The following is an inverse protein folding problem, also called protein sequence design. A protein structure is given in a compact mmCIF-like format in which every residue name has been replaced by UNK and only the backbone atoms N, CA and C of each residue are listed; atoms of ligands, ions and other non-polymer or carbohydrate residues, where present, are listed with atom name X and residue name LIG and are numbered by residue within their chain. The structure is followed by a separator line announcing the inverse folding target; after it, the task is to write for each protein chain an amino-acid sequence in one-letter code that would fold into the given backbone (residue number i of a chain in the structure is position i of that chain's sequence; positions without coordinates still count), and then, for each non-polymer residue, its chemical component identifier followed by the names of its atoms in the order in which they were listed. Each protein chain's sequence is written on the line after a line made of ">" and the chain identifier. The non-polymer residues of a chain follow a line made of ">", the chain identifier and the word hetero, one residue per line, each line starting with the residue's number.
data_IF_981054692690
#
_entry.id   IF_981054692690
#
_cell.length_a   1.000
_cell.length_b   1.000
_cell.length_c   1.000
_cell.angle_alpha   90.00
_cell.angle_beta   90.00
_cell.angle_gamma   90.00
#
_symmetry.space_group_name_H-M   'P 1'
#
loop_
_entity.id
_entity.type
_entity.pdbx_description
1 polymer ?
#
# COMPACT_ATOMS: atom_id res chain seq x y z
N UNK A 1 23.56 -2.88 -2.85
CA UNK A 1 24.10 -3.19 -4.21
C UNK A 1 25.07 -5.01 -3.67
N UNK A 2 24.54 -5.73 -4.54
CA UNK A 2 25.66 -7.47 -4.03
C UNK A 2 26.51 -7.24 -5.35
N UNK A 3 27.95 -8.04 -5.24
CA UNK A 3 28.73 -8.51 -6.18
C UNK A 3 29.43 -9.63 -6.20
N UNK A 4 29.08 -10.52 -6.58
CA UNK A 4 28.84 -11.98 -6.82
C UNK A 4 30.65 -11.98 -6.75
N UNK A 5 31.32 -12.81 -5.71
CA UNK A 5 32.26 -13.03 -5.55
C UNK A 5 33.61 -12.13 -4.90
N UNK A 6 33.23 -11.20 -4.03
CA UNK A 6 34.28 -10.34 -3.73
C UNK A 6 33.95 -9.87 -2.08
N UNK A 7 34.84 -10.64 -0.93
CA UNK A 7 34.44 -9.76 0.14
C UNK A 7 34.92 -8.15 0.08
N UNK A 8 34.71 -7.38 1.08
CA UNK A 8 34.60 -5.81 1.21
C UNK A 8 35.28 -6.40 2.61
N UNK A 9 36.48 -5.87 3.11
CA UNK A 9 37.00 -5.68 4.60
C UNK A 9 36.49 -4.81 5.29
N UNK A 10 35.57 -3.66 4.40
CA UNK A 10 35.20 -2.74 5.39
C UNK A 10 33.46 -3.09 5.93
N UNK A 11 32.71 -3.78 5.35
CA UNK A 11 31.72 -4.19 5.34
C UNK A 11 31.39 -5.64 5.95
N UNK A 12 32.45 -6.54 5.91
CA UNK A 12 32.25 -7.79 6.90
C UNK A 12 32.12 -8.71 5.77
N UNK A 13 32.53 -9.69 6.30
CA UNK A 13 32.53 -11.00 5.44
C UNK A 13 31.25 -12.07 4.03
N UNK A 14 30.68 -10.88 4.04
CA UNK A 14 29.42 -10.75 2.86
C UNK A 14 30.08 -10.58 1.75
N UNK A 15 30.28 -11.74 1.21
CA UNK A 15 31.11 -11.92 -0.49
C UNK A 15 29.72 -10.66 -1.11
N UNK A 16 29.99 -10.25 -1.90
CA UNK A 16 29.25 -9.00 -3.06
C UNK A 16 28.38 -8.71 -2.25
N UNK A 17 27.96 -8.15 -1.04
CA UNK A 17 26.83 -7.02 -0.35
C UNK A 17 27.66 -5.87 -0.19
N UNK A 18 27.47 -4.26 -1.05
CA UNK A 18 27.55 -3.36 -0.03
C UNK A 18 26.44 -2.67 0.46
N UNK A 19 27.14 -2.79 1.64
CA UNK A 19 26.24 -1.96 2.83
C UNK A 19 26.21 -0.09 2.95
N UNK A 20 25.21 0.05 3.54
CA UNK A 20 25.52 1.77 3.13
C UNK A 20 26.40 2.14 4.35
N UNK A 21 27.52 3.05 3.88
CA UNK A 21 28.64 3.21 5.14
C UNK A 21 27.60 4.61 6.09
N UNK A 22 26.62 5.37 5.40
CA UNK A 22 26.45 6.63 6.22
C UNK A 22 24.90 5.92 7.12
N UNK A 23 24.65 4.43 6.93
CA UNK A 23 23.11 4.17 7.53
C UNK A 23 22.85 5.12 8.90
N UNK A 24 23.38 5.14 9.35
CA UNK A 24 22.66 6.10 10.86
C UNK A 24 22.99 7.61 10.52
N UNK A 25 23.61 8.09 9.48
CA UNK A 25 23.72 9.57 9.35
C UNK A 25 22.16 9.35 8.30
N UNK A 26 22.08 8.37 7.50
CA UNK A 26 20.40 8.73 6.85
C UNK A 26 19.29 8.24 7.40
N UNK A 27 19.24 8.14 8.65
CA UNK A 27 18.45 7.71 9.52
C UNK A 27 18.09 6.36 9.46
N UNK A 28 19.09 5.52 9.55
CA UNK A 28 19.04 3.92 9.38
C UNK A 28 19.63 3.61 10.56
N UNK A 29 19.64 2.07 11.00
CA UNK A 29 20.29 1.76 11.57
C UNK A 29 21.12 0.04 11.32
N UNK A 30 22.44 -0.31 11.95
CA UNK A 30 22.67 -1.15 11.42
C UNK A 30 22.10 -2.74 11.64
N UNK A 31 22.14 -3.34 10.80
CA UNK A 31 21.85 -4.94 11.12
C UNK A 31 21.74 -5.44 10.31
N UNK A 32 21.49 -7.23 10.62
CA UNK A 32 21.96 -8.51 9.65
C UNK A 32 20.81 -8.77 8.62
N UNK A 33 20.57 -8.97 7.50
CA UNK A 33 19.86 -9.70 6.97
C UNK A 33 20.10 -10.89 6.41
N UNK A 34 19.13 -12.26 7.02
CA UNK A 34 19.71 -13.56 6.50
C UNK A 34 19.22 -14.05 5.26
N UNK A 35 19.61 -14.49 4.58
CA UNK A 35 19.42 -14.93 3.16
C UNK A 35 20.42 -16.46 3.14
N UNK A 36 19.63 -17.09 3.59
CA UNK A 36 19.44 -19.00 3.37
C UNK A 36 20.45 -18.66 4.79
N UNK A 37 21.69 -19.33 5.09
CA UNK A 37 22.50 -19.67 5.80
C UNK A 37 23.58 -18.33 5.72
N UNK A 38 23.60 -17.27 4.95
CA UNK A 38 24.10 -16.32 5.05
C UNK A 38 23.69 -14.94 5.87
N UNK A 39 24.65 -14.36 6.79
CA UNK A 39 24.05 -13.52 7.43
C UNK A 39 25.03 -12.25 6.80
N UNK A 40 24.19 -11.53 6.24
CA UNK A 40 24.41 -10.09 5.32
C UNK A 40 24.25 -8.44 5.87
N UNK A 41 25.04 -7.93 5.96
CA UNK A 41 25.22 -6.73 6.91
C UNK A 41 24.26 -6.10 6.17
N UNK A 42 23.28 -5.33 6.62
CA UNK A 42 22.12 -4.10 6.05
C UNK A 42 21.95 -3.27 6.62
N UNK A 43 21.23 -2.00 6.20
CA UNK A 43 20.66 -0.51 6.65
C UNK A 43 19.19 -1.00 6.64
N UNK A 44 18.77 -1.22 8.04
CA UNK A 44 17.45 -1.20 7.97
C UNK A 44 17.03 0.23 8.53
N UNK A 45 15.87 0.64 8.37
CA UNK A 45 14.80 1.98 8.80
C UNK A 45 14.22 1.40 9.18
N UNK A 46 13.64 2.52 10.22
CA UNK A 46 12.47 2.26 11.33
C UNK A 46 11.25 3.38 10.31
N UNK A 47 9.90 2.51 10.13
CA UNK A 47 9.26 2.84 9.69
C UNK A 47 8.25 3.73 10.91
N UNK A 48 8.38 3.77 11.96
CA UNK A 48 7.37 4.55 13.25
C UNK A 48 7.16 5.84 13.36
N UNK A 49 8.32 6.70 13.06
CA UNK A 49 8.55 7.72 12.88
C UNK A 49 7.44 8.38 12.10
N UNK A 50 6.93 7.68 10.69
CA UNK A 50 6.07 8.10 9.40
C UNK A 50 4.93 7.30 10.04
N UNK A 51 4.03 6.35 10.97
CA UNK A 51 3.04 5.89 10.78
C UNK A 51 2.29 6.48 12.01
N UNK A 52 1.01 6.86 11.67
CA UNK A 52 -0.17 7.42 12.78
C UNK A 52 -0.34 6.39 14.05
N UNK A 53 0.01 6.59 15.06
CA UNK A 53 -0.44 5.95 16.54
C UNK A 53 -1.71 6.02 16.03
N UNK A 54 -2.74 6.82 16.27
CA UNK A 54 -3.80 6.86 16.06
C UNK A 54 -4.22 7.30 15.02
N UNK A 55 -4.71 6.89 14.01
CA UNK A 55 -5.63 7.93 12.76
C UNK A 55 -6.79 8.64 13.04
N UNK A 56 -6.65 9.39 12.21
CA UNK A 56 -7.53 10.56 12.14
C UNK A 56 -8.94 10.40 11.31
N UNK A 57 -10.25 10.38 12.06
CA UNK A 57 -11.25 9.67 11.59
C UNK A 57 -12.42 10.33 11.81
N UNK A 58 -13.04 10.60 10.74
CA UNK A 58 -14.51 11.40 10.48
C UNK A 58 -15.55 10.23 10.52
N UNK A 59 -16.57 10.52 11.58
CA UNK A 59 -17.85 9.25 11.37
C UNK A 59 -19.17 9.79 11.78
N UNK A 60 -19.50 9.58 10.80
CA UNK A 60 -21.19 10.18 10.13
C UNK A 60 -22.53 8.96 9.94
N UNK A 61 -23.16 9.45 10.95
CA UNK A 61 -24.25 8.01 11.47
C UNK A 61 -25.43 8.92 10.79
N UNK A 62 -26.63 7.90 9.93
CA UNK A 62 -27.93 8.11 10.27
C UNK A 62 -28.87 7.17 10.78
N UNK A 63 -29.30 7.28 11.39
CA UNK A 63 -30.48 5.87 11.42
C UNK A 63 -31.74 6.62 11.91
N UNK A 64 -33.14 5.98 10.90
CA UNK A 64 -34.49 6.31 10.85
C UNK A 64 -35.10 5.07 10.82
N UNK A 65 -36.53 5.84 11.48
CA UNK A 65 -37.28 4.02 11.60
C UNK A 65 -38.70 4.72 11.18
N UNK A 66 -39.89 3.71 10.77
CA UNK A 66 -41.23 4.17 11.06
C UNK A 66 -41.60 2.75 10.71
N UNK A 67 -42.60 2.78 11.87
CA UNK A 67 -43.75 1.84 12.04
C UNK A 67 -45.38 2.31 11.58
N UNK A 68 -45.75 1.67 11.11
CA UNK A 68 -47.44 2.16 10.87
C UNK A 68 -48.33 0.91 10.78
N UNK A 69 -49.64 0.77 11.47
CA UNK A 69 -49.90 0.00 11.53
C UNK A 69 -51.10 0.75 10.25
N UNK A 70 -51.29 -0.28 8.90
CA UNK A 70 -52.04 -0.16 8.09
C UNK A 70 -53.01 -0.77 8.37
N UNK A 71 -53.60 -1.96 9.01
CA UNK A 71 -55.06 -2.41 10.12
C UNK A 71 -54.64 -3.00 11.64
N UNK A 72 -55.92 -3.79 12.01
CA UNK A 72 -55.33 -4.09 13.67
C UNK A 72 -54.48 -4.71 13.31
N UNK A 73 -53.96 -5.50 11.67
CA UNK A 73 -53.41 -7.01 12.08
C UNK A 73 -52.31 -6.87 11.36
N UNK A 74 -51.92 -5.51 10.86
CA UNK A 74 -50.89 -5.73 9.62
C UNK A 74 -50.15 -4.02 9.67
N UNK A 75 -48.85 -4.47 10.19
CA UNK A 75 -48.06 -3.10 10.40
C UNK A 75 -46.79 -3.03 9.12
N UNK A 76 -47.12 -1.88 8.71
CA UNK A 76 -45.89 -1.37 7.63
C UNK A 76 -44.35 -0.89 8.79
N UNK A 77 -43.56 -1.71 8.15
CA UNK A 77 -42.35 -0.96 8.44
C UNK A 77 -40.82 -0.61 7.46
N UNK A 78 -40.51 0.34 7.85
CA UNK A 78 -39.58 1.01 7.12
C UNK A 78 -38.33 1.57 7.74
N UNK A 79 -37.12 1.19 7.60
CA UNK A 79 -36.00 1.15 8.27
C UNK A 79 -34.73 2.15 7.12
N UNK A 80 -33.96 3.13 7.52
CA UNK A 80 -32.97 3.93 6.61
C UNK A 80 -31.91 3.85 8.01
N UNK A 81 -30.54 3.30 7.17
CA UNK A 81 -29.56 3.71 7.91
C UNK A 81 -28.34 3.94 6.87
N UNK A 82 -27.34 5.26 6.80
CA UNK A 82 -26.31 5.93 6.42
C UNK A 82 -25.37 6.02 7.78
N UNK A 83 -24.07 5.59 6.85
CA UNK A 83 -22.88 5.31 7.55
C UNK A 83 -21.64 6.46 7.04
N UNK A 84 -21.05 6.59 7.08
CA UNK A 84 -19.76 7.46 6.31
C UNK A 84 -18.66 7.29 7.45
N UNK A 85 -17.09 6.32 6.93
CA UNK A 85 -16.05 6.77 7.92
C UNK A 85 -14.85 7.14 6.78
N UNK A 86 -14.69 8.35 7.20
CA UNK A 86 -13.55 8.88 6.12
C UNK A 86 -12.12 9.14 7.01
N UNK A 87 -11.10 8.50 6.87
CA UNK A 87 -9.67 8.66 7.60
C UNK A 87 -8.92 9.50 6.26
N UNK A 88 -8.95 11.02 6.57
CA UNK A 88 -8.05 11.53 5.33
C UNK A 88 -6.32 11.57 5.50
N UNK A 89 -5.94 11.21 6.35
CA UNK A 89 -4.29 11.21 6.75
C UNK A 89 -3.79 9.53 6.95
N UNK A 90 -3.45 8.70 6.30
CA UNK A 90 -2.64 7.50 6.55
C UNK A 90 -1.61 8.07 6.32
N UNK A 91 -0.53 7.57 7.71
CA UNK A 91 0.75 8.41 7.27
C UNK A 91 1.38 7.23 7.14
N UNK A 92 2.47 6.58 6.61
CA UNK A 92 3.44 5.70 5.96
C UNK A 92 4.73 6.16 5.53
N UNK A 93 5.43 5.21 5.87
CA UNK A 93 7.06 5.79 5.37
C UNK A 93 6.99 5.59 3.98
N UNK A 94 7.72 6.74 3.56
CA UNK A 94 7.80 7.63 2.13
C UNK A 94 8.87 6.87 1.15
N UNK A 95 8.92 6.00 1.97
CA UNK A 95 10.55 5.19 1.00
C UNK A 95 10.53 3.32 1.25
N UNK A 96 8.74 3.20 1.12
CA UNK A 96 8.80 1.72 0.86
C UNK A 96 9.94 1.00 0.17
N UNK A 97 10.84 -0.19 0.17
CA UNK A 97 11.56 -1.09 -0.80
C UNK A 97 10.21 -1.30 -1.77
N UNK A 98 10.49 -1.06 -3.30
CA UNK A 98 9.77 -2.08 -3.80
C UNK A 98 9.68 -3.27 -4.15
N UNK A 99 8.26 -4.01 -3.89
CA UNK A 99 7.55 -5.35 -3.43
C UNK A 99 7.92 -5.79 -5.13
N UNK A 100 8.08 -5.35 -6.10
CA UNK A 100 7.72 -5.63 -7.38
C UNK A 100 9.18 -5.29 -8.25
N UNK A 101 9.70 -5.37 -9.05
CA UNK A 101 10.65 -5.44 -9.64
C UNK A 101 10.35 -5.51 -11.29
N UNK A 102 11.33 -5.06 -12.51
CA UNK A 102 10.70 -5.41 -13.73
C UNK A 102 10.96 -6.53 -14.53
N UNK A 103 11.30 -8.00 -13.69
CA UNK A 103 11.50 -8.88 -14.09
C UNK A 103 10.43 -9.83 -13.44
N UNK A 104 8.84 -9.24 -13.35
CA UNK A 104 7.83 -9.79 -13.04
C UNK A 104 7.45 -9.94 -11.33
N UNK A 105 6.77 -11.06 -10.93
CA UNK A 105 6.10 -10.65 -9.66
C UNK A 105 6.97 -11.69 -8.68
N UNK A 106 7.38 -10.98 -7.94
CA UNK A 106 8.15 -11.96 -6.96
C UNK A 106 9.83 -11.29 -6.93
N UNK A 107 9.94 -10.85 -7.98
CA UNK A 107 11.29 -9.98 -8.22
C UNK A 107 11.46 -8.53 -7.39
N UNK A 108 11.78 -8.10 -6.91
CA UNK A 108 12.62 -7.45 -6.12
C UNK A 108 13.75 -6.59 -6.67
N UNK A 109 14.41 -7.19 -8.01
CA UNK A 109 15.42 -6.63 -8.28
C UNK A 109 15.64 -5.64 -9.22
N UNK A 110 16.36 -4.84 -9.28
CA UNK A 110 16.31 -3.88 -10.30
C UNK A 110 18.13 -3.21 -10.38
N UNK A 111 18.48 -3.12 -11.57
CA UNK A 111 19.93 -2.98 -12.14
C UNK A 111 19.88 -1.46 -12.25
N UNK A 112 21.25 -1.04 -11.67
CA UNK A 112 21.72 0.72 -12.33
C UNK A 112 22.99 0.17 -12.86
N UNK A 113 22.49 0.93 -14.53
CA UNK A 113 23.51 -0.10 -15.65
C UNK A 113 25.20 0.67 -15.14
N UNK A 114 25.93 0.32 -16.10
CA UNK A 114 27.23 0.92 -16.01
C UNK A 114 27.43 2.00 -16.58
N UNK A 115 26.88 2.39 -17.34
CA UNK A 115 26.28 3.58 -17.44
C UNK A 115 25.96 5.01 -17.29
N UNK A 116 25.18 4.74 -15.97
CA UNK A 116 24.62 5.66 -14.82
C UNK A 116 26.05 6.37 -14.56
N UNK A 117 26.02 7.40 -14.47
CA UNK A 117 27.22 8.60 -14.34
C UNK A 117 26.95 8.35 -12.72
N UNK A 118 26.28 8.38 -11.72
CA UNK A 118 26.32 7.85 -10.38
C UNK A 118 26.96 6.42 -9.97
N UNK A 119 26.68 5.35 -10.61
CA UNK A 119 27.48 4.59 -11.07
C UNK A 119 29.14 4.78 -10.77
N UNK A 120 29.56 5.16 -11.86
CA UNK A 120 30.98 5.50 -12.46
C UNK A 120 31.35 6.34 -10.96
N UNK A 121 30.86 7.45 -10.81
CA UNK A 121 31.53 8.66 -9.71
C UNK A 121 31.42 7.75 -8.20
N UNK A 122 30.42 6.89 -8.34
CA UNK A 122 30.56 5.58 -6.67
C UNK A 122 31.81 5.13 -7.20
N UNK A 123 32.28 3.99 -7.95
CA UNK A 123 33.13 3.00 -8.01
C UNK A 123 34.63 3.97 -7.86
N UNK A 124 34.33 5.44 -8.71
CA UNK A 124 35.66 6.00 -8.54
C UNK A 124 35.97 6.71 -7.36
N UNK A 125 35.29 7.09 -6.48
CA UNK A 125 35.09 7.00 -5.22
C UNK A 125 35.26 5.92 -4.06
N UNK A 126 35.09 4.43 -4.73
CA UNK A 126 35.45 3.76 -3.95
C UNK A 126 35.58 2.12 -4.74
N UNK A 127 37.05 2.11 -4.68
CA UNK A 127 37.43 1.19 -6.09
C UNK A 127 37.53 -0.33 -5.23
N UNK A 128 37.92 0.11 -4.08
CA UNK A 128 38.00 -1.11 -2.74
C UNK A 128 36.98 -1.96 -2.41
N UNK A 129 35.73 -1.33 -2.79
CA UNK A 129 34.95 -1.97 -2.66
C UNK A 129 34.57 -3.34 -3.94
N UNK A 130 35.17 -3.03 -4.63
CA UNK A 130 35.31 -4.21 -5.68
C UNK A 130 36.80 -4.72 -6.00
N UNK A 131 37.23 -4.95 -5.37
CA UNK A 131 38.01 -5.42 -5.05
C UNK A 131 39.39 -5.04 -5.68
N UNK A 132 39.78 -3.64 -6.02
CA UNK A 132 40.27 -2.93 -6.65
C UNK A 132 41.27 -2.14 -6.41
N UNK A 133 42.11 -1.32 -7.19
CA UNK A 133 43.21 -0.12 -6.39
C UNK A 133 42.65 0.69 -7.42
N UNK A 134 42.01 0.46 -8.30
CA UNK A 134 41.47 1.55 -9.47
C UNK A 134 39.84 1.75 -10.06
N UNK A 135 39.26 2.60 -10.33
CA UNK A 135 38.13 2.39 -10.96
C UNK A 135 37.94 1.87 -11.98
N UNK A 136 38.97 1.69 -12.68
CA UNK A 136 38.68 0.96 -14.16
C UNK A 136 38.48 -0.42 -13.85
N UNK A 137 39.55 -1.29 -12.98
CA UNK A 137 39.16 -2.03 -12.56
C UNK A 137 38.03 -2.50 -11.65
N UNK A 138 37.91 -1.80 -10.81
CA UNK A 138 36.55 -1.78 -10.35
C UNK A 138 35.38 -2.30 -11.31
N UNK A 139 35.17 -0.71 -12.13
CA UNK A 139 34.18 -1.21 -13.38
C UNK A 139 34.60 -2.55 -14.14
N UNK A 140 35.29 -2.87 -14.48
CA UNK A 140 35.70 -4.33 -14.88
C UNK A 140 34.67 -5.33 -14.55
N UNK A 141 35.16 -5.14 -12.95
CA UNK A 141 34.27 -5.97 -11.60
C UNK A 141 32.92 -6.21 -11.79
N UNK A 142 32.07 -5.32 -12.52
CA UNK A 142 30.85 -5.08 -12.33
C UNK A 142 30.29 -6.11 -13.37
N UNK A 143 28.99 -7.21 -13.33
CA UNK A 143 28.44 -7.49 -14.20
C UNK A 143 27.76 -7.01 -15.59
N UNK A 144 27.47 -7.41 -16.38
CA UNK A 144 27.06 -6.87 -17.62
C UNK A 144 25.65 -5.83 -17.56
N UNK A 145 25.09 -6.79 -16.66
CA UNK A 145 23.89 -6.25 -16.18
C UNK A 145 23.94 -4.58 -15.17
N UNK A 146 24.96 -4.00 -14.79
CA UNK A 146 25.13 -2.77 -13.79
C UNK A 146 24.91 -3.90 -12.43
N UNK A 147 24.97 -2.95 -11.58
CA UNK A 147 24.62 -3.01 -10.20
C UNK A 147 23.56 -2.94 -9.79
N UNK A 148 23.39 -4.89 -9.07
CA UNK A 148 21.58 -5.04 -8.46
C UNK A 148 21.45 -4.30 -7.27
N UNK A 149 20.00 -3.51 -7.33
CA UNK A 149 19.73 -2.80 -6.53
C UNK A 149 18.20 -3.97 -5.62
N UNK A 150 18.82 -4.67 -4.43
CA UNK A 150 18.13 -5.51 -3.93
C UNK A 150 17.37 -4.91 -2.46
N UNK A 151 16.27 -5.50 -2.36
CA UNK A 151 15.26 -4.55 -1.10
C UNK A 151 16.13 -2.82 -0.67
N UNK A 152 16.37 -2.51 -1.78
CA UNK A 152 16.66 -1.54 -1.92
C UNK A 152 15.67 0.11 -1.34
N UNK A 153 15.94 0.77 -0.95
CA UNK A 153 14.88 2.27 -0.62
C UNK A 153 15.56 3.34 -1.39
N UNK A 154 14.71 3.96 -2.27
CA UNK A 154 14.88 5.17 -3.58
C UNK A 154 15.55 6.18 -2.69
N UNK A 155 14.64 6.47 -1.48
CA UNK A 155 15.35 7.77 -0.91
C UNK A 155 15.21 7.26 0.85
N UNK A 156 16.00 6.28 1.46
CA UNK A 156 16.47 5.65 2.81
C UNK A 156 14.96 6.00 3.19
N UNK A 157 15.13 6.67 4.39
CA UNK A 157 14.14 6.34 5.10
C UNK A 157 13.47 8.34 5.58
N UNK A 158 14.64 8.98 4.51
CA UNK A 158 14.48 10.12 4.45
C UNK A 158 13.48 10.52 3.98
N UNK A 159 12.40 10.23 3.37
CA UNK A 159 11.16 10.94 2.88
C UNK A 159 11.53 11.18 1.51
N UNK A 160 10.52 11.30 0.79
CA UNK A 160 10.44 11.64 -1.01
C UNK A 160 10.37 13.24 -0.73
N UNK A 161 11.66 14.06 -1.56
CA UNK A 161 12.21 15.71 -1.39
C UNK A 161 10.80 15.78 -2.41
N UNK A 162 10.35 15.42 -3.46
CA UNK A 162 9.38 16.36 -3.63
C UNK A 162 7.68 16.31 -3.14
N UNK A 163 8.02 15.35 -1.79
CA UNK A 163 7.14 15.72 -0.62
C UNK A 163 7.49 16.81 0.73
N UNK A 164 8.55 16.96 0.63
CA UNK A 164 9.16 17.74 1.73
C UNK A 164 9.65 16.92 2.81
N UNK A 165 10.05 15.84 2.81
CA UNK A 165 10.90 14.89 3.44
C UNK A 165 9.72 14.24 4.87
N UNK A 166 8.27 14.26 4.63
CA UNK A 166 7.10 13.88 5.34
C UNK A 166 6.80 12.49 4.70
N UNK A 167 6.01 11.91 6.03
CA UNK A 167 5.59 10.80 5.31
C UNK A 167 4.80 10.75 3.99
N UNK A 168 4.77 9.74 3.65
CA UNK A 168 3.45 9.66 2.46
C UNK A 168 2.48 9.72 2.82
N UNK A 169 1.10 10.11 2.40
CA UNK A 169 -0.08 10.24 2.77
C UNK A 169 -1.15 9.27 2.01
N UNK A 170 -1.64 8.41 2.56
CA UNK A 170 -3.13 7.66 1.47
C UNK A 170 -4.52 8.22 2.77
N UNK A 171 -5.27 8.26 1.95
CA UNK A 171 -6.67 8.08 2.36
C UNK A 171 -7.49 6.67 2.30
N UNK A 172 -8.22 6.91 3.10
CA UNK A 172 -9.49 5.79 3.24
C UNK A 172 -10.83 6.53 3.32
N UNK A 173 -12.05 6.00 2.95
CA UNK A 173 -13.14 5.98 3.10
C UNK A 173 -13.92 4.82 2.87
N UNK A 174 -15.01 4.76 3.52
CA UNK A 174 -15.67 3.47 3.64
C UNK A 174 -17.53 4.77 4.11
N UNK A 175 -18.62 4.05 3.13
CA UNK A 175 -19.70 4.29 2.98
C UNK A 175 -20.64 3.56 3.00
N UNK A 176 -21.61 3.65 3.74
CA UNK A 176 -22.85 2.17 3.95
C UNK A 176 -23.68 2.59 3.98
N UNK A 177 -24.45 2.31 2.98
CA UNK A 177 -26.17 2.47 3.25
C UNK A 177 -27.16 1.32 2.99
N UNK A 178 -28.10 1.23 3.71
CA UNK A 178 -28.77 0.53 3.80
C UNK A 178 -30.45 0.60 3.84
N UNK A 179 -31.01 0.47 3.44
CA UNK A 179 -32.87 0.39 3.53
C UNK A 179 -33.66 -1.09 3.32
N UNK A 180 -34.26 -1.19 4.66
CA UNK A 180 -35.41 -2.15 4.67
C UNK A 180 -36.33 -1.61 5.19
N UNK A 181 -37.54 -2.33 4.25
CA UNK A 181 -38.86 -2.18 4.56
C UNK A 181 -39.64 -3.59 4.23
N UNK A 182 -41.36 -3.45 4.71
CA UNK A 182 -41.65 -4.97 4.56
C UNK A 182 -43.08 -4.33 5.36
N UNK A 183 -43.92 -5.19 5.46
CA UNK A 183 -44.87 -5.94 6.10
C UNK A 183 -45.06 -6.85 6.92
N UNK A 184 -45.44 -6.87 8.27
CA UNK A 184 -45.72 -8.15 9.07
C UNK A 184 -46.92 -7.75 9.67
N UNK A 185 -47.80 -8.85 9.98
CA UNK A 185 -48.81 -9.42 10.42
C UNK A 185 -49.06 -10.52 10.68
N UNK A 186 -50.85 -10.76 11.26
CA UNK A 186 -51.50 -12.44 11.44
C UNK A 186 -52.37 -12.52 10.61
N UNK A 187 -52.51 -13.54 10.21
CA UNK A 187 -53.85 -14.45 9.81
C UNK A 187 -54.61 -15.04 11.07
N UNK A 188 -55.89 -14.45 10.88
CA UNK A 188 -56.69 -14.80 11.98
C UNK A 188 -57.35 -16.64 11.30
N UNK A 189 -56.33 -17.63 11.51
CA UNK A 189 -57.01 -18.67 11.02
C UNK A 189 -55.55 -19.80 11.63
N UNK A 190 -56.28 -20.98 11.86
CA UNK A 190 -55.90 -21.81 12.32
C UNK A 190 -55.16 -21.95 14.10
N UNK A 191 -55.31 -20.68 15.02
CA UNK A 191 -55.01 -20.31 16.16
C UNK A 191 -53.86 -18.96 15.97
N UNK A 192 -54.03 -18.23 14.73
CA UNK A 192 -52.98 -16.88 14.72
C UNK A 192 -52.04 -17.59 13.86
N UNK A 193 -51.61 -17.37 12.47
CA UNK A 193 -50.48 -17.60 11.85
C UNK A 193 -49.97 -16.02 11.48
N UNK A 194 -48.56 -15.53 11.98
CA UNK A 194 -47.68 -14.95 12.02
C UNK A 194 -47.25 -15.04 10.52
N UNK A 195 -46.90 -13.74 10.37
CA UNK A 195 -46.23 -13.99 8.55
C UNK A 195 -45.21 -12.37 8.74
N UNK A 196 -44.04 -12.24 8.34
CA UNK A 196 -43.17 -11.10 7.90
C UNK A 196 -42.85 -11.49 6.21
N UNK A 197 -42.94 -10.37 5.94
CA UNK A 197 -42.26 -10.08 4.84
C UNK A 197 -41.34 -8.63 4.28
N UNK A 198 -39.65 -9.47 4.22
CA UNK A 198 -39.10 -7.95 3.88
C UNK A 198 -38.38 -7.99 2.88
N UNK A 199 -37.81 -6.81 2.57
CA UNK A 199 -36.80 -6.12 1.37
C UNK A 199 -35.87 -5.71 1.97
N UNK A 200 -34.28 -6.22 1.41
CA UNK A 200 -33.50 -4.77 2.20
C UNK A 200 -32.43 -5.39 1.24
N UNK A 201 -32.48 -3.90 1.13
CA UNK A 201 -31.01 -3.02 -0.06
C UNK A 201 -30.29 -2.41 1.06
N UNK A 202 -28.78 -2.97 0.77
CA UNK A 202 -27.72 -2.22 0.71
C UNK A 202 -26.37 -2.33 0.13
N UNK A 203 -25.67 -1.15 0.06
CA UNK A 203 -24.79 -1.14 -0.58
C UNK A 203 -23.42 -0.35 0.26
N UNK A 204 -22.43 -0.98 0.25
CA UNK A 204 -21.30 -1.01 1.41
C UNK A 204 -20.21 -0.35 -0.05
N UNK A 205 -19.83 0.73 -0.20
CA UNK A 205 -18.28 1.64 -0.78
C UNK A 205 -17.36 1.65 -0.16
N UNK A 206 -16.30 0.71 -0.02
CA UNK A 206 -14.86 0.96 0.11
C UNK A 206 -14.06 1.83 -0.54
N UNK A 207 -13.58 3.03 -0.37
CA UNK A 207 -12.18 3.99 -1.29
C UNK A 207 -11.43 4.39 -1.08
N UNK A 208 -9.65 3.94 -1.32
CA UNK A 208 -8.35 4.21 -1.03
C UNK A 208 -7.82 4.72 -1.81
N UNK A 209 -6.59 5.29 -1.70
CA UNK A 209 -5.41 6.23 -2.21
C UNK A 209 -4.26 5.48 -1.57
N UNK A 210 -3.39 5.09 -2.23
CA UNK A 210 -1.87 4.62 -1.85
C UNK A 210 -1.09 5.14 -2.75
N UNK A 211 -0.27 6.03 -2.32
CA UNK A 211 0.75 6.99 -3.58
C UNK A 211 2.20 6.01 -3.41
N UNK A 212 2.47 5.11 -4.55
CA UNK A 212 3.99 4.44 -4.56
C UNK A 212 4.07 4.59 -5.81
N UNK A 213 5.47 3.94 -5.87
CA UNK A 213 6.38 4.00 -7.30
C UNK A 213 6.15 3.45 -8.05
N UNK A 214 5.90 3.49 -9.61
CA UNK A 214 5.88 2.66 -10.44
C UNK A 214 7.15 2.22 -11.14
N UNK A 215 6.83 1.02 -10.98
CA UNK A 215 7.77 -0.03 -11.29
C UNK A 215 8.56 0.46 -12.91
N UNK A 216 8.39 0.34 -13.69
CA UNK A 216 8.37 0.79 -15.36
C UNK A 216 9.30 2.18 -15.13
N UNK A 217 9.00 3.36 -14.57
CA UNK A 217 9.66 4.51 -14.61
C UNK A 217 10.64 4.16 -13.47
N UNK A 218 10.58 4.17 -12.60
CA UNK A 218 11.77 3.79 -11.89
C UNK A 218 13.02 2.92 -12.39
N UNK A 219 12.70 1.83 -13.38
CA UNK A 219 13.54 1.20 -14.30
C UNK A 219 14.25 2.26 -15.35
N UNK A 220 13.31 2.59 -15.82
CA UNK A 220 13.63 4.01 -16.80
C UNK A 220 14.58 5.09 -16.15
N UNK A 221 14.15 5.62 -14.80
CA UNK A 221 14.87 6.94 -14.49
C UNK A 221 16.43 6.06 -13.79
N UNK A 222 16.77 4.59 -13.42
CA UNK A 222 17.53 4.08 -13.41
C UNK A 222 18.51 4.12 -14.64
N UNK A 223 18.27 3.64 -15.56
CA UNK A 223 18.83 3.68 -16.81
C UNK A 223 18.85 5.13 -17.94
N UNK A 224 18.52 6.26 -17.25
CA UNK A 224 18.52 7.43 -17.61
C UNK A 224 17.72 8.09 -18.55
N UNK A 225 16.29 7.65 -18.43
CA UNK A 225 15.28 7.78 -19.08
C UNK A 225 13.87 8.29 -18.52
N UNK A 226 14.35 8.84 -17.35
CA UNK A 226 13.56 9.31 -15.86
C UNK A 226 13.27 10.97 -16.31
N UNK A 227 11.90 10.79 -15.54
CA UNK A 227 11.22 12.42 -15.40
C UNK A 227 10.37 12.85 -16.54
N UNK A 228 9.75 14.12 -16.20
CA UNK A 228 8.34 13.98 -16.43
C UNK A 228 8.85 15.00 -17.67
N UNK A 229 9.61 15.70 -18.47
CA UNK A 229 10.20 16.18 -19.49
C UNK A 229 10.95 15.09 -20.68
N UNK A 230 11.22 13.78 -20.12
CA UNK A 230 11.96 13.07 -21.08
C UNK A 230 11.25 12.44 -22.61
N UNK A 231 11.76 13.06 -23.48
CA UNK A 231 11.38 13.08 -24.72
C UNK A 231 12.39 12.38 -25.84
N UNK A 232 11.85 10.66 -26.09
CA UNK A 232 13.07 9.96 -26.48
C UNK A 232 14.06 8.98 -26.15
N UNK A 233 14.78 8.36 -26.41
CA UNK A 233 15.59 7.34 -26.36
C UNK A 233 16.89 6.97 -25.99
N UNK A 234 17.37 8.38 -25.36
CA UNK A 234 18.82 8.54 -25.65
C UNK A 234 19.12 8.89 -23.99
N UNK A 235 19.93 8.02 -23.46
CA UNK A 235 19.94 8.58 -21.86
C UNK A 235 20.74 9.83 -21.08
N UNK A 236 19.82 10.86 -20.34
CA UNK A 236 20.29 11.65 -19.78
C UNK A 236 20.07 12.96 -20.51
N UNK A 237 19.64 12.81 -21.61
CA UNK A 237 19.31 13.92 -23.01
C UNK A 237 18.01 13.97 -23.19
N UNK A 238 17.60 15.54 -23.84
CA UNK A 238 16.42 15.48 -24.39
C UNK A 238 15.20 15.56 -23.14
N UNK A 239 15.92 16.03 -22.12
CA UNK A 239 14.94 16.04 -21.11
C UNK A 239 14.81 15.36 -20.30
N UNK A 240 15.60 14.11 -20.01
CA UNK A 240 15.70 12.84 -19.95
C UNK A 240 16.73 12.32 -18.01
N UNK A 241 16.13 12.31 -17.05
CA UNK A 241 17.04 12.21 -16.09
C UNK A 241 17.60 10.85 -16.00
N UNK A 242 18.47 10.88 -14.90
CA UNK A 242 19.93 9.82 -14.57
C UNK A 242 18.72 10.06 -12.95
N UNK A 243 18.09 8.71 -12.17
CA UNK A 243 18.58 8.45 -10.97
C UNK A 243 20.13 7.95 -10.59
N UNK A 244 20.22 8.71 -9.52
CA UNK A 244 21.16 8.45 -8.73
C UNK A 244 20.56 7.17 -7.78
N UNK A 245 21.05 6.11 -7.40
CA UNK A 245 20.56 5.41 -6.20
C UNK A 245 21.29 4.96 -4.70
N UNK A 246 22.47 6.33 -5.06
CA UNK A 246 23.49 6.15 -4.01
C UNK A 246 22.61 7.26 -2.92
N UNK A 247 23.39 7.38 -1.59
CA UNK A 247 22.84 8.11 -0.66
C UNK A 247 23.68 9.76 -0.72
N UNK A 248 24.59 9.81 -1.79
CA UNK A 248 24.84 11.14 -2.21
C UNK A 248 23.65 12.13 -2.69
N UNK A 249 22.45 11.24 -3.33
CA UNK A 249 21.55 11.89 -3.45
C UNK A 249 20.64 12.68 -2.66
N UNK A 250 20.85 12.55 -1.28
CA UNK A 250 19.97 13.36 -0.67
C UNK A 250 20.70 13.83 0.99
N UNK A 251 19.71 14.69 0.93
CA UNK A 251 20.55 15.61 2.73
C UNK A 251 20.30 14.84 3.64
N UNK A 252 19.94 13.65 3.88
CA UNK A 252 19.65 13.11 5.21
C UNK A 252 17.78 13.41 5.33
N UNK A 253 17.09 13.38 6.64
CA UNK A 253 15.83 13.03 7.03
C UNK A 253 15.87 14.51 8.49
N UNK A 254 14.79 15.57 7.97
CA UNK A 254 14.67 16.36 9.04
C UNK A 254 13.53 16.23 9.85
N UNK A 255 12.75 15.35 9.72
CA UNK A 255 12.19 14.97 10.41
C UNK A 255 12.51 13.51 11.88
N UNK A 256 13.84 13.26 11.40
CA UNK A 256 14.53 12.14 12.26
C UNK A 256 15.55 12.92 12.43
N UNK A 257 15.70 14.21 12.39
CA UNK A 257 17.32 15.19 13.10
C UNK A 257 18.57 14.23 12.28
N UNK A 258 18.22 13.68 11.05
CA UNK A 258 19.29 13.35 10.20
C UNK A 258 19.89 14.07 9.30
N UNK A 259 21.34 14.19 9.84
CA UNK A 259 21.99 15.05 8.29
C UNK A 259 22.85 14.04 7.49
N UNK A 260 23.00 13.88 6.21
CA UNK A 260 23.91 13.08 5.29
C UNK A 260 25.07 13.55 5.38
N UNK A 261 26.22 13.62 5.68
CA UNK A 261 27.69 13.73 5.44
C UNK A 261 28.05 13.45 4.19
N UNK A 262 27.40 12.51 3.77
CA UNK A 262 27.88 12.34 1.74
C UNK A 262 26.92 13.13 1.16
N UNK A 263 26.20 13.92 1.37
CA UNK A 263 25.52 14.57 0.25
C UNK A 263 26.21 15.68 -0.39
N UNK A 264 25.70 15.38 -2.11
CA UNK A 264 26.35 16.18 -2.35
C UNK A 264 25.13 16.43 -3.42
N UNK A 265 24.78 18.14 -3.14
CA UNK A 265 23.73 18.63 -4.26
C UNK A 265 24.15 18.90 -5.85
N UNK A 266 25.28 18.46 -6.16
CA UNK A 266 25.51 18.60 -7.59
C UNK A 266 25.32 16.71 -8.24
N UNK A 267 24.66 15.83 -7.27
CA UNK A 267 24.62 14.17 -7.31
C UNK A 267 23.22 14.35 -7.08
N UNK A 268 22.15 15.62 -6.64
CA UNK A 268 21.00 15.22 -6.33
C UNK A 268 20.10 14.98 -7.11
N UNK A 269 19.25 13.60 -6.87
CA UNK A 269 17.65 13.36 -7.74
C UNK A 269 17.28 14.78 -8.14
N UNK A 270 16.24 15.23 -9.36
CA UNK A 270 15.68 16.44 -9.10
C UNK A 270 14.22 16.31 -8.32
N UNK A 271 13.94 17.18 -7.89
CA UNK A 271 12.39 17.26 -7.12
C UNK A 271 10.91 17.02 -8.31
N UNK A 272 11.23 16.90 -9.75
CA UNK A 272 10.58 16.79 -10.73
C UNK A 272 10.79 14.85 -11.07
N UNK A 273 12.06 14.46 -11.13
CA UNK A 273 12.14 13.60 -11.15
C UNK A 273 11.42 12.55 -10.19
N UNK A 274 11.82 12.83 -8.78
CA UNK A 274 11.84 12.12 -7.79
C UNK A 274 9.78 12.10 -7.24
N UNK A 275 8.99 13.22 -7.90
CA UNK A 275 7.64 13.64 -8.29
C UNK A 275 7.13 12.34 -9.28
N UNK A 276 7.94 12.69 -10.50
CA UNK A 276 7.46 11.51 -11.19
C UNK A 276 7.45 9.99 -10.98
N UNK A 277 8.62 9.31 -10.16
CA UNK A 277 8.27 8.27 -10.23
C UNK A 277 7.37 7.52 -9.20
N UNK A 278 6.53 8.48 -8.78
CA UNK A 278 5.35 7.93 -8.00
C UNK A 278 3.86 8.48 -8.54
N UNK A 279 2.84 7.65 -8.23
CA UNK A 279 1.80 7.64 -8.82
C UNK A 279 0.85 7.49 -7.51
N UNK A 280 -0.43 7.61 -7.69
CA UNK A 280 -1.77 7.63 -6.68
C UNK A 280 -2.14 6.31 -7.52
N UNK A 281 -1.98 5.04 -6.50
CA UNK A 281 -3.07 3.84 -6.50
C UNK A 281 -4.25 3.91 -5.46
N UNK A 282 -5.50 4.24 -6.77
CA UNK A 282 -6.12 4.38 -6.65
C UNK A 282 -7.87 2.82 -6.63
N UNK A 283 -7.89 2.69 -5.25
CA UNK A 283 -8.98 1.63 -5.27
C UNK A 283 -10.29 2.15 -4.89
N UNK A 284 -11.08 1.46 -5.33
CA UNK A 284 -12.50 1.31 -5.46
C UNK A 284 -13.25 0.16 -5.07
N UNK A 285 -13.72 -0.18 -3.91
CA UNK A 285 -14.60 -1.32 -3.94
C UNK A 285 -16.27 -1.47 -3.68
N UNK A 286 -17.60 -1.46 -4.15
CA UNK A 286 -18.37 -1.43 -3.79
C UNK A 286 -19.03 -2.65 -3.86
N UNK A 287 -19.98 -3.32 -2.94
CA UNK A 287 -20.68 -4.34 -2.54
C UNK A 287 -22.13 -4.14 -2.49
N UNK A 288 -23.05 -4.22 -3.13
CA UNK A 288 -24.13 -4.74 -3.22
C UNK A 288 -24.92 -6.05 -2.72
N UNK A 289 -26.39 -5.54 -2.07
CA UNK A 289 -27.21 -6.98 -1.28
C UNK A 289 -28.55 -6.39 -1.63
N UNK A 290 -28.67 -7.38 -2.32
CA UNK A 290 -30.73 -7.27 -2.23
C UNK A 290 -30.91 -8.89 -1.48
N UNK A 291 -31.68 -8.85 -0.75
CA UNK A 291 -32.46 -9.52 -0.09
C UNK A 291 -34.31 -9.79 -0.04
N UNK A 292 -34.65 -10.74 -0.33
CA UNK A 292 -36.07 -10.78 0.34
C UNK A 292 -36.77 -11.95 0.95
N UNK A 293 -36.97 -11.81 1.95
CA UNK A 293 -37.35 -12.79 2.98
C UNK A 293 -38.93 -12.73 3.45
N UNK A 294 -39.22 -14.49 3.35
CA UNK A 294 -40.57 -14.05 4.09
C UNK A 294 -40.56 -15.67 4.72
N UNK A 295 -41.87 -15.29 5.70
CA UNK A 295 -41.18 -16.24 6.92
C UNK A 295 -42.96 -16.06 7.45
N UNK A 296 -43.06 -17.35 8.17
CA UNK A 296 -44.31 -17.66 8.49
C UNK A 296 -43.82 -18.47 10.25
N UNK A 297 -45.34 -17.82 10.84
CA UNK A 297 -45.27 -18.62 12.21
C UNK A 297 -46.65 -19.06 12.66
N UNK A 298 -46.16 -19.85 14.20
CA UNK A 298 -47.34 -20.10 14.49
C UNK A 298 -47.90 -21.43 15.52
N UNK A 299 -48.26 -21.92 16.09
CA UNK A 299 -48.86 -23.19 16.84
C UNK A 299 -49.62 -23.86 16.24
N UNK A 300 -49.25 -25.16 16.44
CA UNK A 300 -49.65 -26.12 16.03
C UNK A 300 -51.15 -26.93 16.62
N UNK A 301 -51.43 -26.75 17.45
CA UNK A 301 -52.58 -26.85 18.60
C UNK A 301 -52.28 -28.32 19.10
N UNK A 302 -50.78 -28.64 19.19
CA UNK A 302 -50.34 -29.28 19.66
C UNK A 302 -49.78 -29.07 21.22
N UNK A 303 -50.28 -29.64 22.20
CA UNK A 303 -49.58 -29.61 23.52
C UNK A 303 -48.85 -30.73 24.30
N UNK A 304 -47.68 -30.09 24.51
CA UNK A 304 -46.55 -30.98 25.30
C UNK A 304 -46.57 -30.80 26.92
N UNK A 305 -46.19 -31.28 27.76
CA UNK A 305 -46.50 -31.17 29.32
C UNK A 305 -45.05 -30.18 29.35
N UNK A 306 -44.25 -29.43 28.76
CA UNK A 306 -43.79 -28.49 28.29
C UNK A 306 -44.15 -27.19 27.68
N UNK A 307 -45.53 -27.70 26.86
CA UNK A 307 -46.35 -26.04 26.46
C UNK A 307 -46.63 -26.68 25.14
N UNK A 308 -47.46 -25.71 24.30
CA UNK A 308 -48.03 -25.28 23.09
C UNK A 308 -46.67 -25.67 22.00
N UNK A 309 -46.57 -26.51 21.21
CA UNK A 309 -45.59 -26.90 19.88
C UNK A 309 -45.82 -25.75 19.00
N UNK A 310 -44.80 -24.96 18.92
CA UNK A 310 -44.61 -23.76 17.79
C UNK A 310 -43.59 -24.46 16.23
N UNK A 311 -44.30 -23.60 15.57
CA UNK A 311 -43.65 -23.78 14.32
C UNK A 311 -43.25 -22.56 13.38
N UNK A 312 -42.19 -22.49 12.78
CA UNK A 312 -41.75 -21.73 11.77
C UNK A 312 -41.69 -22.20 10.47
N UNK A 313 -41.89 -21.16 9.32
CA UNK A 313 -40.49 -21.70 8.32
C UNK A 313 -40.70 -20.52 7.21
N UNK A 314 -39.89 -20.51 6.53
CA UNK A 314 -39.29 -19.30 5.73
C UNK A 314 -38.86 -19.65 4.60
N UNK A 315 -38.41 -18.72 3.38
CA UNK A 315 -38.26 -18.84 2.15
C UNK A 315 -37.14 -17.17 2.48
N UNK A 316 -35.79 -17.59 1.76
CA UNK A 316 -34.85 -15.79 1.69
C UNK A 316 -34.18 -16.25 0.18
N UNK A 317 -34.88 -15.11 -0.61
CA UNK A 317 -33.99 -14.88 -1.60
C UNK A 317 -33.16 -14.25 -1.42
N UNK A 318 -31.47 -14.07 -1.90
CA UNK A 318 -30.66 -13.22 -1.75
C UNK A 318 -29.78 -13.23 -3.46
N UNK A 319 -29.37 -11.76 -3.96
CA UNK A 319 -28.02 -11.26 -4.73
C UNK A 319 -27.42 -10.67 -4.38
N UNK A 320 -25.92 -11.00 -4.42
CA UNK A 320 -24.94 -10.01 -3.84
C UNK A 320 -24.20 -9.52 -5.04
N UNK A 321 -23.70 -8.53 -5.27
CA UNK A 321 -22.74 -8.25 -6.56
C UNK A 321 -21.40 -7.67 -6.08
N UNK A 322 -20.26 -7.31 -6.51
CA UNK A 322 -19.13 -6.90 -6.25
C UNK A 322 -18.32 -6.18 -7.21
N UNK A 323 -18.32 -4.93 -7.52
CA UNK A 323 -17.44 -4.34 -8.58
C UNK A 323 -16.10 -3.43 -7.53
N UNK A 324 -15.08 -3.66 -7.93
CA UNK A 324 -13.38 -3.42 -8.24
C UNK A 324 -13.41 -2.34 -9.34
N UNK A 325 -12.78 -1.41 -9.10
CA UNK A 325 -12.14 -0.63 -10.12
C UNK A 325 -10.98 -0.23 -9.22
N UNK A 326 -9.50 -0.56 -10.01
CA UNK A 326 -8.27 0.04 -9.61
C UNK A 326 -7.57 1.42 -10.92
#
# INVERSE_FOLDING_TARGET
>A
PTIPGTPDPNYGDAVGSIREASCGAVGGYQGVYQSGASQLPACYYSYVPFANLIEETDRYQLYGELNFDLTDTTEFFLEGMYSKTDVPNIGYSPSYPPTQGPFGPGSTQYFAPKSNPYVQAFLAANPQVFGSATAAGAYAAIPTSGLQLTLWRPFASGGNPAFGYDGQKGERSYELFRIATGLKGEFDVAGGIGWDLAFTYSRNQAYGVTRDILINRLDQALRGLGGPNCTGNTPGANGCEWLNPFSTAYPGNPMLGATNPTYDPAQANSAALARWLYDDQIGETTNELYVVDLVFNGTTGFELPGGVVNWAAGAQWRSSEQTRRL
#
